data_IF_151195549687
#
_entry.id   IF_151195549687
#
_cell.length_a   1.000
_cell.length_b   1.000
_cell.length_c   1.000
_cell.angle_alpha   90.00
_cell.angle_beta   90.00
_cell.angle_gamma   90.00
#
_symmetry.space_group_name_H-M   'P 1'
#
loop_
_entity.id
_entity.type
_entity.pdbx_description
1 polymer ?
#
# COMPACT_ATOMS: atom_id res chain seq x y z
N UNK A 1 24.14 14.17 11.07
CA UNK A 1 23.63 12.67 10.83
C UNK A 1 22.25 12.61 10.57
N UNK A 2 21.22 13.45 11.11
CA UNK A 2 19.91 13.32 10.40
C UNK A 2 19.91 13.72 8.88
N UNK A 3 20.54 14.68 8.33
CA UNK A 3 20.62 15.21 7.02
C UNK A 3 20.91 14.01 6.29
N UNK A 4 22.66 12.87 6.46
CA UNK A 4 22.81 12.10 5.79
C UNK A 4 21.21 10.84 5.67
N UNK A 5 20.87 10.69 6.68
CA UNK A 5 20.08 9.52 6.96
C UNK A 5 18.47 10.17 6.11
N UNK A 6 17.71 11.31 6.06
CA UNK A 6 16.94 11.68 5.03
C UNK A 6 17.31 11.46 3.90
N UNK A 7 18.57 11.75 3.55
CA UNK A 7 18.78 11.91 1.74
C UNK A 7 19.17 10.18 1.31
N UNK A 8 19.56 9.04 2.32
CA UNK A 8 19.86 7.84 2.27
C UNK A 8 17.86 7.46 2.30
N UNK A 9 17.24 7.87 2.86
CA UNK A 9 16.07 7.39 2.70
C UNK A 9 15.20 7.81 1.48
N UNK A 10 15.53 9.05 1.00
CA UNK A 10 15.10 9.77 0.01
C UNK A 10 15.17 8.97 -1.49
N UNK A 11 17.11 8.51 -1.61
CA UNK A 11 17.39 7.53 -2.27
C UNK A 11 17.36 6.25 -2.57
N UNK A 12 16.60 5.68 -1.70
CA UNK A 12 16.54 4.25 -1.55
C UNK A 12 14.84 4.24 -1.74
N UNK A 13 14.17 5.11 -1.91
CA UNK A 13 12.61 5.25 -1.94
C UNK A 13 12.65 5.88 -3.67
N UNK A 14 13.48 6.36 -4.31
CA UNK A 14 13.87 6.45 -5.65
C UNK A 14 14.39 5.24 -6.44
N UNK A 15 15.26 4.44 -5.69
CA UNK A 15 15.97 3.17 -6.31
C UNK A 15 13.91 2.24 -6.41
N UNK A 16 13.27 2.01 -5.05
CA UNK A 16 12.23 1.73 -5.12
C UNK A 16 11.14 1.56 -6.15
N UNK A 17 10.70 3.11 -6.50
CA UNK A 17 10.22 3.76 -7.58
C UNK A 17 10.75 3.53 -9.12
N UNK A 18 12.30 3.63 -9.19
CA UNK A 18 12.91 2.95 -10.83
C UNK A 18 12.52 1.69 -10.69
N UNK A 19 12.84 0.80 -9.84
CA UNK A 19 12.70 -0.46 -9.46
C UNK A 19 11.41 -1.10 -10.18
N UNK A 20 10.60 -0.37 -9.65
CA UNK A 20 8.66 -0.49 -9.90
C UNK A 20 8.56 -0.32 -11.45
N UNK A 21 8.97 1.06 -11.44
CA UNK A 21 8.82 1.21 -13.38
C UNK A 21 9.34 0.50 -14.15
N UNK A 22 10.82 -0.23 -13.79
CA UNK A 22 11.44 -1.23 -14.54
C UNK A 22 10.95 -2.70 -14.39
N UNK A 23 10.35 -2.72 -13.25
CA UNK A 23 9.63 -4.25 -13.46
C UNK A 23 8.03 -4.12 -14.43
N UNK A 24 7.15 -3.32 -14.49
CA UNK A 24 6.48 -2.75 -14.99
C UNK A 24 6.74 -2.50 -16.60
N UNK A 25 8.02 -1.73 -17.11
CA UNK A 25 8.77 -1.99 -18.47
C UNK A 25 9.07 -3.06 -18.67
N UNK A 26 9.53 -4.20 -17.93
CA UNK A 26 10.09 -5.64 -18.32
C UNK A 26 8.87 -6.45 -18.16
N UNK A 27 8.13 -6.33 -17.61
CA UNK A 27 6.13 -6.94 -17.99
C UNK A 27 5.96 -7.25 -19.32
N UNK A 28 6.05 -5.90 -19.81
CA UNK A 28 5.73 -5.45 -21.28
C UNK A 28 5.95 -6.74 -22.09
N UNK A 29 7.27 -7.51 -21.79
CA UNK A 29 8.04 -8.41 -22.57
C UNK A 29 7.46 -9.33 -22.45
N UNK A 30 6.72 -9.85 -23.39
CA UNK A 30 6.27 -11.22 -24.10
C UNK A 30 6.90 -12.56 -23.27
N UNK A 31 8.56 -12.70 -23.06
CA UNK A 31 8.88 -13.82 -22.70
C UNK A 31 8.99 -13.70 -20.91
N UNK A 32 8.17 -12.92 -20.68
CA UNK A 32 8.53 -12.73 -19.00
C UNK A 32 6.84 -12.78 -18.70
N UNK A 33 5.99 -12.00 -19.76
CA UNK A 33 4.33 -12.67 -19.40
C UNK A 33 4.15 -13.89 -19.49
N UNK A 34 4.50 -14.22 -20.12
CA UNK A 34 3.97 -15.88 -20.08
C UNK A 34 4.91 -17.06 -18.99
N UNK A 35 5.40 -16.06 -18.38
CA UNK A 35 5.99 -17.04 -16.76
C UNK A 35 5.40 -16.78 -15.47
N UNK A 36 4.87 -15.42 -15.84
CA UNK A 36 4.73 -14.86 -14.44
C UNK A 36 2.99 -15.36 -14.07
N UNK A 37 2.67 -16.70 -13.37
CA UNK A 37 1.26 -16.63 -13.19
C UNK A 37 0.27 -16.04 -11.85
N UNK A 38 -0.48 -15.55 -11.96
CA UNK A 38 -1.43 -15.21 -10.61
C UNK A 38 -1.72 -16.01 -10.08
N UNK A 39 -1.37 -16.32 -9.01
CA UNK A 39 -2.12 -17.29 -7.76
C UNK A 39 -2.90 -16.86 -6.77
N UNK A 40 -4.21 -17.15 -6.88
CA UNK A 40 -4.99 -16.87 -5.42
C UNK A 40 -4.01 -16.47 -4.28
N UNK A 41 -2.70 -17.30 -4.45
CA UNK A 41 -1.45 -17.38 -3.25
C UNK A 41 -1.13 -15.66 -2.96
N UNK A 42 -0.90 -15.61 -4.54
CA UNK A 42 0.13 -14.25 -4.85
C UNK A 42 -0.45 -13.52 -4.32
N UNK A 43 -1.81 -13.01 -4.64
CA UNK A 43 -2.97 -12.40 -4.48
C UNK A 43 -2.79 -11.86 -3.00
N UNK A 44 -3.44 -13.11 -2.18
CA UNK A 44 -3.34 -12.74 -1.06
C UNK A 44 -1.77 -12.47 -0.22
N UNK A 45 -0.95 -13.13 -0.35
CA UNK A 45 0.69 -12.77 0.37
C UNK A 45 0.59 -11.25 -0.17
N UNK A 46 0.30 -10.51 -1.52
CA UNK A 46 0.11 -9.21 -1.32
C UNK A 46 -0.46 -8.09 -0.55
N UNK A 47 -1.72 -8.54 -0.39
CA UNK A 47 -2.64 -8.20 0.85
C UNK A 47 -2.29 -8.35 1.83
N UNK A 48 -1.73 -9.65 2.14
CA UNK A 48 -1.03 -9.81 3.61
C UNK A 48 -0.05 -8.42 3.93
N UNK A 49 0.86 -8.62 2.93
CA UNK A 49 2.24 -7.67 3.30
C UNK A 49 1.77 -6.12 3.20
N UNK A 50 0.67 -5.94 2.71
CA UNK A 50 0.17 -4.87 2.50
C UNK A 50 -0.38 -3.82 4.04
N UNK A 51 -1.41 -5.17 4.50
CA UNK A 51 -2.08 -5.05 5.23
C UNK A 51 -0.71 -4.72 6.72
N UNK A 52 0.14 -6.08 6.85
CA UNK A 52 1.11 -5.80 7.85
C UNK A 52 1.84 -4.61 8.36
N UNK A 53 1.67 -4.26 6.60
CA UNK A 53 2.29 -2.92 6.36
C UNK A 53 1.83 -1.36 6.96
N UNK A 54 0.63 -1.56 6.70
CA UNK A 54 -0.22 -0.22 6.98
C UNK A 54 -0.48 -0.33 8.90
N UNK A 55 -0.52 -1.50 9.37
CA UNK A 55 -0.68 -1.54 10.46
C UNK A 55 0.59 -0.95 11.29
N UNK A 56 1.52 -1.86 10.73
CA UNK A 56 2.91 -1.06 11.61
C UNK A 56 3.19 -0.09 11.42
N UNK A 57 3.19 0.65 10.49
CA UNK A 57 2.60 2.30 10.16
C UNK A 57 1.57 3.21 11.28
N UNK A 58 0.65 2.34 11.17
CA UNK A 58 0.14 2.77 12.71
C UNK A 58 0.95 2.92 13.74
N UNK A 59 1.13 1.61 14.31
CA UNK A 59 1.74 1.51 15.45
C UNK A 59 3.06 2.80 15.54
N UNK A 60 3.64 2.56 14.66
CA UNK A 60 5.21 3.39 14.54
C UNK A 60 4.89 4.79 15.04
N UNK A 61 3.66 5.18 14.16
CA UNK A 61 2.94 6.94 13.79
C UNK A 61 2.56 7.13 15.86
N UNK A 62 1.87 6.15 16.29
CA UNK A 62 1.44 6.65 17.94
C UNK A 62 3.10 6.50 18.83
N UNK A 63 3.86 5.34 18.57
CA UNK A 63 5.21 5.56 18.85
C UNK A 63 6.37 6.30 19.05
N UNK A 64 6.14 7.30 17.70
CA UNK A 64 7.46 7.94 17.05
C UNK A 64 6.57 9.42 16.25
N UNK A 65 5.58 9.78 16.55
CA UNK A 65 4.93 11.02 15.68
C UNK A 65 5.46 11.80 15.26
N UNK A 66 6.51 12.55 15.95
CA UNK A 66 7.54 13.10 15.34
C UNK A 66 8.50 12.92 14.50
N UNK A 67 9.05 12.04 14.59
CA UNK A 67 9.98 11.06 13.80
C UNK A 67 9.72 10.66 12.84
N UNK A 68 9.06 10.01 12.91
CA UNK A 68 8.14 9.65 11.67
C UNK A 68 7.46 10.71 11.10
N UNK A 69 7.55 11.40 11.23
CA UNK A 69 6.49 12.66 10.48
C UNK A 69 7.77 13.73 9.81
N UNK A 70 8.95 13.78 10.64
CA UNK A 70 9.62 14.40 10.70
C UNK A 70 11.09 14.40 9.86
N UNK A 71 11.03 13.09 9.53
CA UNK A 71 12.22 12.32 8.83
C UNK A 71 11.15 11.35 7.24
N UNK A 72 10.01 12.12 7.32
CA UNK A 72 9.35 11.16 6.15
C UNK A 72 9.37 9.63 5.83
N UNK A 73 9.17 9.04 7.06
CA UNK A 73 9.72 7.55 7.18
C UNK A 73 8.60 6.70 6.95
N UNK A 74 7.12 7.90 7.18
CA UNK A 74 5.75 6.66 6.33
C UNK A 74 5.73 6.48 4.81
N UNK A 75 6.82 7.58 4.37
CA UNK A 75 6.62 7.04 2.68
C UNK A 75 7.44 5.42 2.39
N UNK A 76 8.54 5.03 3.76
CA UNK A 76 8.96 3.64 3.21
C UNK A 76 8.43 2.75 4.18
N UNK A 77 6.77 2.65 4.18
CA UNK A 77 6.10 1.56 4.69
C UNK A 77 4.75 1.65 3.53
N UNK A 78 4.81 2.68 2.41
CA UNK A 78 4.29 2.49 1.15
C UNK A 78 4.80 1.63 0.16
N UNK A 79 6.32 1.37 0.14
CA UNK A 79 6.96 0.83 -1.16
C UNK A 79 6.64 -0.35 -1.08
N UNK A 80 6.08 -1.34 0.28
CA UNK A 80 5.24 -2.52 -0.73
C UNK A 80 3.91 -2.59 -1.18
N UNK A 81 2.98 -1.58 -0.89
CA UNK A 81 1.96 -1.35 -1.55
C UNK A 81 2.30 -0.63 -3.16
N UNK A 82 3.15 -0.07 -3.24
CA UNK A 82 3.67 0.38 -4.96
C UNK A 82 4.21 -0.28 -4.92
N UNK A 83 5.11 -1.41 -4.52
CA UNK A 83 5.53 -2.78 -5.31
C UNK A 83 4.91 -3.82 -6.03
N UNK A 84 3.35 -3.48 -4.38
CA UNK A 84 2.41 -4.63 -5.05
C UNK A 84 1.02 -4.27 -6.33
N UNK A 85 1.30 -2.96 -6.44
CA UNK A 85 0.64 -2.36 -7.36
C UNK A 85 1.37 -2.08 -8.52
N UNK A 86 2.86 -2.12 -8.52
CA UNK A 86 3.25 -2.37 -9.83
C UNK A 86 3.86 -3.53 -10.61
N UNK A 87 3.61 -4.56 -9.48
CA UNK A 87 3.64 -5.97 -9.49
C UNK A 87 2.21 -6.50 -10.54
N UNK A 88 1.12 -5.88 -10.19
CA UNK A 88 -0.49 -6.23 -10.52
C UNK A 88 -0.67 -5.45 -12.58
N UNK A 89 -0.13 -4.48 -11.97
CA UNK A 89 0.11 -3.85 -13.14
C UNK A 89 0.62 -4.17 -14.35
N UNK A 90 1.94 -4.88 -14.31
CA UNK A 90 2.62 -5.87 -14.68
C UNK A 90 1.85 -6.83 -15.47
N UNK A 91 1.25 -7.70 -14.46
CA UNK A 91 0.33 -8.55 -14.84
C UNK A 91 -0.78 -8.42 -15.64
N UNK A 92 -1.11 -7.49 -15.16
CA UNK A 92 -2.69 -7.30 -16.51
C UNK A 92 -2.24 -7.00 -17.57
N UNK A 93 -0.56 -5.99 -17.97
CA UNK A 93 -0.27 -6.54 -18.81
C UNK A 93 0.17 -7.58 -19.84
N UNK A 94 0.61 -8.33 -19.02
CA UNK A 94 1.02 -9.47 -19.36
C UNK A 94 0.57 -10.23 -20.08
N UNK A 95 -1.19 -10.19 -19.33
CA UNK A 95 -2.00 -11.34 -19.94
C UNK A 95 -2.81 -10.55 -21.31
N UNK A 96 -2.73 -9.34 -21.30
CA UNK A 96 -3.50 -8.92 -22.70
C UNK A 96 -4.51 -9.17 -22.77
N UNK A 97 -5.21 -8.39 -22.71
CA UNK A 97 -6.97 -8.27 -22.22
C UNK A 97 -7.87 -9.86 -22.32
N UNK A 98 -6.61 -10.58 -21.54
CA UNK A 98 -7.71 -12.06 -21.19
C UNK A 98 -7.76 -11.41 -19.52
N UNK A 99 -8.85 -11.50 -19.28
CA UNK A 99 -9.65 -11.36 -17.30
C UNK A 99 -8.69 -11.39 -16.80
N UNK A 100 -8.25 -10.60 -16.19
CA UNK A 100 -7.55 -10.31 -14.60
C UNK A 100 -9.13 -10.95 -13.91
N UNK A 101 -8.92 -11.97 -13.35
CA UNK A 101 -9.72 -13.05 -13.12
C UNK A 101 -11.22 -11.84 -12.33
N UNK A 102 -12.15 -12.42 -13.12
CA UNK A 102 -13.14 -11.35 -13.05
C UNK A 102 -13.94 -11.23 -11.34
N UNK A 103 -13.55 -12.44 -11.24
CA UNK A 103 -13.95 -12.54 -9.69
C UNK A 103 -12.63 -11.68 -8.67
N UNK A 104 -11.17 -11.56 -9.26
CA UNK A 104 -10.25 -11.06 -8.66
C UNK A 104 -10.46 -9.17 -8.54
N UNK A 105 -11.16 -9.16 -9.52
CA UNK A 105 -11.35 -8.08 -10.02
C UNK A 105 -12.76 -7.07 -8.84
N UNK A 106 -13.69 -8.00 -8.70
CA UNK A 106 -14.62 -7.66 -8.33
C UNK A 106 -14.79 -7.03 -7.00
N UNK A 107 -13.79 -8.48 -6.64
CA UNK A 107 -13.18 -8.08 -5.41
C UNK A 107 -12.61 -7.24 -4.59
N UNK A 108 -11.90 -6.52 -5.68
CA UNK A 108 -10.75 -5.13 -5.67
C UNK A 108 -12.16 -4.34 -5.35
N UNK A 109 -12.54 -4.40 -6.20
CA UNK A 109 -13.66 -2.87 -6.59
C UNK A 109 -14.59 -2.87 -4.59
N UNK A 110 -14.82 -4.47 -4.20
CA UNK A 110 -15.53 -4.62 -3.02
C UNK A 110 -14.85 -4.24 -1.72
N UNK A 111 -13.43 -4.32 -1.71
CA UNK A 111 -12.19 -4.05 -1.13
C UNK A 111 -12.04 -2.24 -1.03
N UNK A 112 -12.11 -1.72 -2.42
CA UNK A 112 -12.63 -0.39 -2.52
C UNK A 112 -13.26 0.51 -2.21
N UNK A 113 -14.78 -0.24 -1.70
CA UNK A 113 -15.85 0.02 -0.67
C UNK A 113 -15.61 0.35 0.39
N UNK A 114 -14.86 -0.72 0.80
CA UNK A 114 -14.87 -1.26 2.40
C UNK A 114 -13.73 -0.09 2.69
N UNK A 115 -12.67 0.19 2.10
CA UNK A 115 -11.76 1.17 1.95
C UNK A 115 -12.36 2.33 2.33
N UNK A 116 -13.36 2.72 1.46
CA UNK A 116 -14.07 4.15 1.58
C UNK A 116 -14.37 4.38 2.78
N UNK A 117 -15.33 3.40 3.03
CA UNK A 117 -16.03 3.19 4.25
C UNK A 117 -15.21 3.46 5.31
N UNK A 118 -14.73 2.51 5.75
CA UNK A 118 -13.65 2.24 6.94
C UNK A 118 -12.39 3.73 7.03
N UNK A 119 -12.29 4.57 5.84
CA UNK A 119 -11.36 5.99 5.38
C UNK A 119 -12.49 6.89 6.25
N UNK A 120 -13.53 6.58 6.07
CA UNK A 120 -14.68 7.72 6.35
C UNK A 120 -15.04 7.73 8.07
N UNK A 121 -14.76 6.34 8.70
CA UNK A 121 -14.95 6.25 10.17
C UNK A 121 -13.29 6.04 10.95
N UNK A 122 -12.66 6.21 9.93
CA UNK A 122 -10.86 6.53 9.94
C UNK A 122 -10.51 7.91 10.43
N UNK A 123 -11.39 8.95 9.68
CA UNK A 123 -11.69 10.53 9.23
C UNK A 123 -12.04 10.94 10.89
N UNK A 124 -12.93 10.53 11.17
CA UNK A 124 -13.84 10.90 12.45
C UNK A 124 -12.79 10.27 13.92
N UNK A 125 -12.69 9.32 13.83
CA UNK A 125 -11.26 8.73 15.11
C UNK A 125 -10.23 9.84 14.86
N UNK A 126 -9.66 10.43 13.86
CA UNK A 126 -8.39 11.24 13.57
C UNK A 126 -8.69 12.38 13.80
N UNK A 127 -10.05 12.97 13.67
CA UNK A 127 -10.82 14.42 14.09
C UNK A 127 -10.52 14.06 15.56
N UNK A 128 -11.04 13.18 16.57
CA UNK A 128 -11.63 13.27 17.20
C UNK A 128 -9.75 13.45 18.13
N UNK A 129 -8.93 12.34 17.88
CA UNK A 129 -7.73 12.56 18.26
C UNK A 129 -7.41 14.10 17.90
N UNK A 130 -7.46 14.68 17.41
CA UNK A 130 -6.58 15.86 16.97
C UNK A 130 -7.45 16.72 17.75
N UNK A 131 -8.77 16.83 18.05
CA UNK A 131 -9.62 17.79 18.91
C UNK A 131 -8.76 17.54 20.26
N UNK A 132 -8.73 16.56 20.62
CA UNK A 132 -7.70 16.01 21.99
C UNK A 132 -6.15 16.16 22.44
N UNK A 133 -5.74 16.85 20.94
CA UNK A 133 -4.46 17.23 20.92
C UNK A 133 -3.34 15.75 21.27
N UNK A 134 -4.10 14.81 21.08
CA UNK A 134 -3.55 13.24 20.78
C UNK A 134 -2.42 12.77 19.94
N UNK A 135 -2.80 13.91 18.98
CA UNK A 135 -1.75 13.52 17.74
C UNK A 135 -1.88 14.80 16.84
N UNK A 136 -0.61 15.32 16.18
CA UNK A 136 -0.26 16.13 15.86
C UNK A 136 -0.85 16.19 14.60
N UNK A 137 -1.37 17.42 13.44
CA UNK A 137 -1.90 17.63 12.68
C UNK A 137 -0.75 17.12 11.52
N UNK A 138 0.51 16.91 11.27
CA UNK A 138 1.28 16.44 10.31
C UNK A 138 1.11 14.63 10.43
N UNK A 139 0.90 14.22 11.20
CA UNK A 139 0.27 12.67 11.67
C UNK A 139 -1.22 12.70 10.68
N UNK A 140 -1.84 12.87 10.22
CA UNK A 140 -3.35 13.10 9.90
C UNK A 140 -3.42 12.49 8.73
N UNK A 141 -2.33 13.11 7.73
CA UNK A 141 -2.25 12.34 6.09
C UNK A 141 -1.46 10.97 5.97
N UNK A 142 -0.75 10.97 6.76
CA UNK A 142 0.24 9.30 7.16
C UNK A 142 -0.68 8.26 7.71
N UNK A 143 -1.56 8.90 8.75
CA UNK A 143 -2.35 8.26 9.45
C UNK A 143 -3.96 7.60 8.45
N UNK A 144 -4.09 8.49 7.39
CA UNK A 144 -5.70 7.93 7.32
C UNK A 144 -4.92 7.52 5.91
N UNK A 145 -3.76 7.80 5.32
CA UNK A 145 -3.33 6.62 4.46
C UNK A 145 -3.28 4.95 4.71
N UNK A 146 -2.56 4.91 6.26
CA UNK A 146 -2.56 4.21 6.51
C UNK A 146 -4.07 3.12 7.00
N UNK A 147 -4.73 3.59 7.32
CA UNK A 147 -6.17 3.29 7.96
C UNK A 147 -6.60 3.00 6.43
N UNK A 148 -6.93 3.43 5.81
CA UNK A 148 -6.83 2.71 3.98
C UNK A 148 -6.47 2.02 3.24
N UNK A 149 -5.13 2.37 3.30
CA UNK A 149 -4.50 0.89 3.15
C UNK A 149 -5.13 -0.64 4.18
N UNK A 150 -5.11 -0.48 5.37
CA UNK A 150 -4.76 -1.91 6.09
C UNK A 150 -6.78 -2.04 5.87
N UNK A 151 -7.92 -1.21 5.88
CA UNK A 151 -8.96 -1.36 5.21
C UNK A 151 -9.36 -2.16 4.03
N UNK A 152 -8.76 -1.54 2.26
CA UNK A 152 -8.75 -2.27 1.51
C UNK A 152 -7.82 -3.77 1.64
N UNK A 153 -6.76 -3.60 2.26
CA UNK A 153 -6.02 -5.07 2.23
C UNK A 153 -7.08 -5.65 2.54
N UNK A 154 -7.05 -6.18 4.23
CA UNK A 154 -8.45 -6.62 5.26
C UNK A 154 -9.95 -7.23 3.70
N UNK A 155 -10.02 -6.00 3.29
CA UNK A 155 -11.50 -6.21 2.02
C UNK A 155 -11.14 -6.98 1.06
N UNK A 156 -10.26 -7.14 0.34
CA UNK A 156 -9.59 -7.86 -0.44
C UNK A 156 -9.11 -9.14 0.08
N UNK A 157 -8.29 -9.17 1.46
CA UNK A 157 -8.55 -10.64 2.08
C UNK A 157 -9.40 -11.65 2.27
N UNK A 158 -10.61 -10.74 2.91
CA UNK A 158 -12.05 -11.01 3.27
C UNK A 158 -12.91 -12.00 1.76
N UNK A 159 -13.02 -10.52 0.65
CA UNK A 159 -13.50 -11.42 -0.35
C UNK A 159 -13.09 -12.10 -0.75
N UNK A 160 -11.24 -12.14 -1.20
CA UNK A 160 -10.86 -13.31 -2.07
C UNK A 160 -10.90 -14.87 -1.18
N UNK A 161 -11.01 -14.86 -0.23
CA UNK A 161 -11.41 -15.98 0.54
C UNK A 161 -13.11 -16.77 0.30
N UNK A 162 -14.12 -16.07 -0.02
CA UNK A 162 -15.36 -16.55 -0.37
C UNK A 162 -15.79 -16.66 -1.78
#
# INVERSE_FOLDING_TARGET
>A
MHANFESLIKVVLLLFVVLAGLAVLLARRPWIAGRVRFSDRVFAGTFVVAASSGALGITAMFLWPETMSRLHLWEMLLIPVFLAYAYWLAVARARGADPIDEKQELDMGRAGGWAFGGSTIGMLVLWKLLEGNLIPVSSLFPLYLFIGQCTFSLGALYHARR
#
